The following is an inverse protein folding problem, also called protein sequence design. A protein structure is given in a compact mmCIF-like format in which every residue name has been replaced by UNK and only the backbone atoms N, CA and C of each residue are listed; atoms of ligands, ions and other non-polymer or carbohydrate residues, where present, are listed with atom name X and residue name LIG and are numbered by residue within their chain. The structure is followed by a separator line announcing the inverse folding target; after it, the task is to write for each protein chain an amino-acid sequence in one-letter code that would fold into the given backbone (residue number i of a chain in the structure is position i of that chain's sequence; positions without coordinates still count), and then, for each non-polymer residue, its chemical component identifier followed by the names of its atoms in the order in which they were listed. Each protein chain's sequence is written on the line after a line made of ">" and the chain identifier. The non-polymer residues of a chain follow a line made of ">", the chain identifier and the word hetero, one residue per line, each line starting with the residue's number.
data_IF_549943665833
#
_entry.id   IF_549943665833
#
_cell.length_a   1.000
_cell.length_b   1.000
_cell.length_c   1.000
_cell.angle_alpha   90.00
_cell.angle_beta   90.00
_cell.angle_gamma   90.00
#
_symmetry.space_group_name_H-M   'P 1'
#
loop_
_entity.id
_entity.type
_entity.pdbx_description
1 polymer ?
#
# COMPACT_ATOMS: atom_id res chain seq x y z
N UNK A 1 -2.57 24.20 -45.54
CA UNK A 1 -1.79 23.60 -45.01
C UNK A 1 -1.41 22.46 -44.78
N UNK A 2 -1.31 21.35 -44.95
CA UNK A 2 -1.43 20.52 -45.32
C UNK A 2 -0.50 19.54 -43.72
N UNK A 3 -2.08 18.86 -43.27
CA UNK A 3 -1.69 18.39 -42.05
C UNK A 3 -0.31 16.64 -42.28
N UNK A 4 0.93 16.91 -41.62
CA UNK A 4 1.73 16.06 -41.66
C UNK A 4 1.36 14.63 -41.12
N UNK A 5 0.98 14.13 -41.63
CA UNK A 5 0.20 12.31 -40.95
C UNK A 5 1.60 11.42 -40.49
N UNK A 6 1.80 11.99 -39.29
CA UNK A 6 3.09 11.39 -38.62
C UNK A 6 2.59 10.19 -37.97
N UNK A 7 3.04 9.04 -38.17
CA UNK A 7 2.09 7.84 -37.67
C UNK A 7 3.66 7.60 -36.36
N UNK A 8 2.65 7.55 -35.04
CA UNK A 8 3.66 7.04 -34.58
C UNK A 8 3.64 5.32 -33.77
N UNK A 9 4.59 5.22 -33.28
CA UNK A 9 4.23 3.49 -32.59
C UNK A 9 4.46 4.17 -31.27
N UNK A 10 3.63 3.60 -30.57
CA UNK A 10 4.14 3.08 -29.06
C UNK A 10 4.31 2.33 -28.85
N UNK A 11 4.47 1.93 -27.52
CA UNK A 11 5.01 0.46 -27.08
C UNK A 11 4.99 0.61 -25.52
N UNK A 12 4.53 -0.15 -24.68
CA UNK A 12 4.10 -0.07 -23.50
C UNK A 12 4.76 -1.18 -22.38
N UNK A 13 5.90 -0.42 -21.87
CA UNK A 13 7.00 -1.34 -21.17
C UNK A 13 6.78 -1.38 -19.96
N UNK A 14 7.22 -2.43 -19.01
CA UNK A 14 6.85 -2.81 -17.47
C UNK A 14 8.54 -2.58 -17.53
N UNK A 15 8.93 -1.57 -16.17
CA UNK A 15 9.73 -1.28 -15.21
C UNK A 15 9.53 -2.02 -13.85
N UNK A 16 10.73 -2.47 -13.80
CA UNK A 16 10.92 -2.57 -12.14
C UNK A 16 11.44 -1.55 -11.76
N UNK A 17 10.38 -0.91 -10.67
CA UNK A 17 10.71 0.03 -9.88
C UNK A 17 12.51 0.07 -9.41
N UNK A 18 12.74 1.30 -9.27
CA UNK A 18 14.19 1.61 -9.29
C UNK A 18 15.35 0.93 -10.29
N UNK A 19 15.02 0.71 -11.54
CA UNK A 19 15.59 0.39 -12.91
C UNK A 19 15.28 1.17 -14.12
N UNK A 20 14.28 2.45 -13.73
CA UNK A 20 13.79 3.12 -14.60
C UNK A 20 14.69 3.48 -16.01
N UNK A 21 15.65 4.85 -15.11
CA UNK A 21 17.06 5.03 -15.85
C UNK A 21 17.41 4.12 -16.81
N UNK A 22 17.87 3.06 -16.12
CA UNK A 22 18.34 2.03 -17.22
C UNK A 22 17.75 1.51 -18.07
N UNK A 23 16.32 1.39 -18.01
CA UNK A 23 15.53 0.55 -19.17
C UNK A 23 14.97 2.17 -19.95
N UNK A 24 15.19 3.43 -19.36
CA UNK A 24 15.50 4.37 -20.52
C UNK A 24 16.71 4.71 -21.37
N UNK A 25 17.54 4.58 -20.76
CA UNK A 25 18.67 5.00 -21.33
C UNK A 25 18.70 3.89 -22.22
N UNK A 26 18.34 2.82 -22.38
CA UNK A 26 18.54 1.32 -23.41
C UNK A 26 17.33 1.78 -24.70
N UNK A 27 16.09 2.48 -24.40
CA UNK A 27 15.06 2.82 -25.52
C UNK A 27 15.75 3.76 -26.07
N UNK A 28 16.16 5.01 -25.20
CA UNK A 28 16.54 6.06 -25.89
C UNK A 28 17.90 5.79 -26.62
N UNK A 29 18.80 4.78 -26.71
CA UNK A 29 20.00 4.56 -27.36
C UNK A 29 19.30 3.90 -28.66
N UNK A 30 18.45 2.86 -28.20
CA UNK A 30 16.99 2.35 -29.38
C UNK A 30 16.75 3.27 -30.56
N UNK A 31 16.84 4.68 -30.14
CA UNK A 31 15.64 5.90 -30.76
C UNK A 31 14.90 5.82 -30.58
N UNK A 32 14.08 5.29 -29.26
CA UNK A 32 12.39 6.07 -29.12
C UNK A 32 12.71 6.79 -28.09
N UNK A 33 12.07 8.05 -28.23
CA UNK A 33 11.46 9.34 -27.16
C UNK A 33 10.37 8.58 -25.81
N UNK A 34 10.89 9.05 -24.57
CA UNK A 34 9.56 8.93 -23.60
C UNK A 34 8.84 10.10 -23.76
N UNK A 35 7.16 9.44 -23.63
CA UNK A 35 6.03 10.17 -23.51
C UNK A 35 5.89 10.70 -22.15
N UNK A 36 6.20 12.18 -21.84
CA UNK A 36 6.12 12.44 -20.32
C UNK A 36 4.55 12.08 -19.91
N UNK A 37 4.50 11.37 -19.05
CA UNK A 37 3.01 11.24 -18.62
C UNK A 37 3.46 11.15 -17.05
N UNK A 38 1.88 11.42 -16.51
CA UNK A 38 1.74 12.17 -14.64
C UNK A 38 2.19 10.78 -14.00
N UNK A 39 2.75 10.55 -13.07
CA UNK A 39 3.58 9.63 -12.58
C UNK A 39 2.41 9.15 -11.11
N UNK A 40 1.65 8.10 -11.79
CA UNK A 40 0.79 8.06 -10.81
C UNK A 40 0.39 6.48 -10.67
N UNK A 41 -0.19 5.56 -9.88
CA UNK A 41 -0.14 3.95 -9.52
C UNK A 41 1.37 3.29 -8.80
N UNK A 42 1.15 2.43 -8.10
CA UNK A 42 1.63 1.76 -7.71
C UNK A 42 2.68 0.52 -8.30
N UNK A 43 2.63 0.67 -9.70
CA UNK A 43 3.54 -0.25 -10.43
C UNK A 43 3.96 0.76 -12.01
N UNK A 44 5.13 1.35 -12.10
CA UNK A 44 5.40 1.96 -12.96
C UNK A 44 5.26 1.38 -14.56
N UNK A 45 3.98 1.95 -15.34
CA UNK A 45 4.24 1.50 -16.64
C UNK A 45 4.98 2.60 -17.70
N UNK A 46 5.73 2.48 -18.31
CA UNK A 46 6.25 3.51 -18.81
C UNK A 46 5.87 3.25 -20.38
N UNK A 47 5.11 4.06 -21.38
CA UNK A 47 4.75 4.43 -22.65
C UNK A 47 5.77 5.17 -23.59
N UNK A 48 6.84 4.28 -24.14
CA UNK A 48 7.75 4.75 -25.23
C UNK A 48 7.32 4.59 -26.48
N UNK A 49 7.20 5.89 -27.49
CA UNK A 49 7.31 6.52 -28.74
C UNK A 49 8.43 6.29 -29.88
N UNK A 50 8.23 5.90 -30.60
CA UNK A 50 8.93 6.47 -32.31
C UNK A 50 8.58 7.08 -33.30
N UNK A 51 9.08 8.38 -33.97
CA UNK A 51 8.67 8.59 -35.24
C UNK A 51 9.19 7.47 -36.36
N UNK A 52 8.16 7.13 -36.63
CA UNK A 52 8.28 6.16 -37.72
C UNK A 52 9.31 6.86 -39.35
N UNK A 53 10.45 6.65 -39.24
CA UNK A 53 10.58 7.28 -40.18
C UNK A 53 9.65 7.09 -41.97
N UNK A 54 9.48 8.20 -42.64
CA UNK A 54 9.06 7.76 -43.82
C UNK A 54 9.72 6.88 -45.02
N UNK A 55 9.67 5.39 -45.02
CA UNK A 55 10.63 4.68 -45.47
C UNK A 55 9.96 5.20 -47.12
N UNK A 56 10.84 6.16 -48.13
CA UNK A 56 10.45 5.97 -49.25
C UNK A 56 10.43 5.32 -50.06
N UNK A 57 9.07 4.71 -50.48
CA UNK A 57 8.29 3.75 -51.01
C UNK A 57 9.48 3.35 -52.50
N UNK A 58 10.10 4.60 -52.68
CA UNK A 58 11.19 4.21 -53.90
C UNK A 58 12.54 3.19 -54.46
N UNK A 59 12.73 2.95 -52.68
CA UNK A 59 13.78 1.85 -52.24
C UNK A 59 13.25 0.24 -52.45
N UNK A 60 12.07 0.12 -52.07
CA UNK A 60 10.96 -1.04 -52.43
C UNK A 60 11.18 -1.51 -53.79
N UNK A 61 11.07 -0.59 -54.62
CA UNK A 61 10.06 -1.06 -55.86
C UNK A 61 10.91 -1.57 -57.07
N UNK A 62 12.51 -1.72 -56.52
CA UNK A 62 13.57 -2.27 -57.64
C UNK A 62 14.21 -3.48 -56.72
N UNK A 63 13.34 -4.65 -56.93
CA UNK A 63 13.35 -5.83 -55.83
C UNK A 63 12.61 -6.87 -55.71
N UNK A 64 11.73 -6.91 -56.91
CA UNK A 64 10.47 -7.70 -57.54
C UNK A 64 10.55 -9.45 -56.28
N UNK A 65 9.76 -9.83 -56.32
CA UNK A 65 9.56 -11.19 -56.43
C UNK A 65 8.70 -11.73 -55.50
N UNK A 66 7.64 -12.07 -54.40
CA UNK A 66 6.84 -13.12 -54.35
C UNK A 66 7.83 -13.95 -53.27
N UNK A 67 7.91 -13.94 -51.91
CA UNK A 67 7.14 -15.57 -51.22
C UNK A 67 6.03 -15.12 -49.99
N UNK A 68 5.10 -15.17 -50.46
CA UNK A 68 3.93 -15.25 -49.30
C UNK A 68 4.37 -16.62 -48.56
N UNK A 69 4.90 -16.78 -47.06
CA UNK A 69 4.25 -18.23 -46.33
C UNK A 69 4.34 -18.18 -44.66
N UNK A 70 3.38 -17.89 -44.04
CA UNK A 70 2.82 -17.63 -42.83
C UNK A 70 3.48 -18.94 -41.81
N UNK A 71 4.53 -18.42 -40.36
CA UNK A 71 5.03 -19.49 -39.73
C UNK A 71 4.93 -18.68 -38.36
N UNK A 72 3.98 -18.66 -37.69
CA UNK A 72 3.90 -19.19 -36.31
C UNK A 72 4.83 -18.38 -34.82
N UNK A 73 3.76 -17.95 -33.91
CA UNK A 73 4.00 -17.62 -33.03
C UNK A 73 5.04 -19.13 -32.59
N UNK A 74 6.32 -18.53 -31.52
CA UNK A 74 6.65 -19.22 -30.57
C UNK A 74 6.90 -18.72 -29.58
N UNK A 75 6.09 -19.55 -28.74
CA UNK A 75 6.21 -19.44 -27.30
C UNK A 75 7.30 -19.93 -26.80
N UNK A 76 8.00 -18.83 -25.64
CA UNK A 76 9.20 -19.75 -25.13
C UNK A 76 8.75 -20.08 -23.38
N UNK A 77 8.11 -20.90 -23.67
CA UNK A 77 8.09 -21.42 -21.96
C UNK A 77 9.59 -21.65 -21.11
N UNK A 78 10.39 -20.95 -20.83
CA UNK A 78 11.70 -21.46 -19.60
C UNK A 78 11.76 -22.13 -18.42
N UNK A 79 11.49 -23.53 -18.59
CA UNK A 79 11.28 -24.40 -17.90
C UNK A 79 12.84 -24.04 -16.72
N UNK A 80 12.51 -24.35 -15.96
CA UNK A 80 13.45 -24.56 -14.31
C UNK A 80 12.85 -25.80 -13.79
N UNK A 81 13.39 -26.87 -13.86
CA UNK A 81 13.23 -28.26 -13.01
C UNK A 81 13.99 -28.94 -12.20
N UNK A 82 13.97 -28.65 -11.18
CA UNK A 82 14.76 -29.09 -10.11
C UNK A 82 13.68 -29.81 -9.07
N UNK A 83 14.60 -30.88 -8.79
CA UNK A 83 13.47 -32.01 -8.21
C UNK A 83 12.77 -31.41 -7.05
N UNK A 84 11.05 -32.36 -6.60
CA UNK A 84 10.78 -32.39 -5.73
C UNK A 84 9.99 -33.57 -5.77
N UNK A 85 10.04 -34.74 -5.29
CA UNK A 85 9.33 -36.17 -5.19
C UNK A 85 8.80 -35.88 -4.38
N UNK A 86 7.11 -36.18 -4.67
CA UNK A 86 6.16 -36.53 -3.85
C UNK A 86 5.41 -37.47 -4.34
N UNK A 87 5.55 -38.81 -3.87
CA UNK A 87 4.55 -39.73 -4.05
C UNK A 87 3.51 -39.66 -3.14
N UNK A 88 2.46 -39.76 -3.86
CA UNK A 88 0.54 -40.17 -2.97
C UNK A 88 1.07 -41.48 -1.91
N UNK A 89 0.32 -41.25 -0.73
CA UNK A 89 -1.08 -42.52 -0.80
C UNK A 89 -1.91 -41.95 0.08
N UNK A 90 -2.71 -41.68 -0.72
CA UNK A 90 -4.51 -42.21 -0.01
C UNK A 90 -4.86 -41.91 1.49
N UNK A 91 -6.18 -41.62 1.63
CA UNK A 91 -7.64 -42.30 1.75
C UNK A 91 -7.71 -42.36 3.24
N UNK A 92 -8.91 -42.58 3.28
CA UNK A 92 -9.70 -42.64 4.71
C UNK A 92 -9.64 -42.48 6.02
N UNK A 93 -10.31 -42.21 7.18
CA UNK A 93 -11.97 -42.26 7.29
C UNK A 93 -12.48 -41.68 8.64
N UNK A 94 -13.31 -40.96 8.66
CA UNK A 94 -14.20 -41.33 9.82
C UNK A 94 -14.08 -41.55 11.28
N UNK A 95 -14.91 -40.66 12.25
CA UNK A 95 -15.03 -41.15 13.39
C UNK A 95 -14.42 -40.39 14.53
N UNK A 96 -14.64 -39.88 15.77
CA UNK A 96 -16.41 -40.16 15.85
C UNK A 96 -16.66 -38.86 17.13
N UNK A 97 -17.64 -38.58 17.26
CA UNK A 97 -18.43 -37.41 17.74
C UNK A 97 -19.58 -38.39 18.58
N UNK A 98 -18.93 -38.59 19.89
CA UNK A 98 -20.26 -38.78 21.09
C UNK A 98 -20.01 -38.07 22.32
N UNK A 99 -21.09 -37.77 22.91
CA UNK A 99 -22.60 -37.34 23.30
C UNK A 99 -22.56 -36.62 24.67
N UNK A 100 -23.73 -35.82 24.61
CA UNK A 100 -23.92 -35.30 25.83
C UNK A 100 -25.28 -36.33 27.01
N UNK A 101 -25.57 -36.56 28.17
CA UNK A 101 -26.30 -34.82 28.63
C UNK A 101 -26.45 -34.59 30.27
N UNK A 102 -27.47 -33.63 30.80
CA UNK A 102 -28.05 -33.64 31.47
C UNK A 102 -27.51 -33.18 33.48
N UNK A 103 -27.99 -33.06 34.01
CA UNK A 103 -28.55 -31.54 34.50
C UNK A 103 -28.37 -31.12 36.22
N UNK A 104 -28.74 -29.87 36.61
CA UNK A 104 -28.67 -29.75 37.95
C UNK A 104 -27.48 -28.89 38.76
N UNK A 105 -27.95 -27.70 39.41
CA UNK A 105 -28.95 -27.07 39.82
C UNK A 105 -28.45 -25.56 40.18
N UNK A 106 -29.28 -24.69 39.43
CA UNK A 106 -29.37 -23.18 40.09
C UNK A 106 -30.60 -23.10 41.84
N UNK A 107 -29.79 -22.07 42.74
CA UNK A 107 -29.60 -20.57 42.86
C UNK A 107 -28.52 -20.71 43.54
N UNK A 108 -28.01 -19.28 44.54
CA UNK A 108 -28.27 -18.10 44.11
C UNK A 108 -26.80 -17.14 44.33
N UNK A 109 -27.11 -16.31 43.80
CA UNK A 109 -26.54 -14.71 43.66
C UNK A 109 -25.53 -14.62 44.83
N UNK A 110 -24.18 -14.10 44.37
CA UNK A 110 -23.33 -13.14 45.02
C UNK A 110 -22.70 -11.90 43.97
N UNK A 111 -22.32 -10.78 44.49
CA UNK A 111 -22.09 -9.57 43.27
C UNK A 111 -20.79 -10.30 42.61
N UNK A 112 -21.29 -9.92 40.91
CA UNK A 112 -20.24 -9.60 39.98
C UNK A 112 -19.00 -8.67 40.43
N UNK A 113 -17.84 -8.48 40.73
CA UNK A 113 -17.09 -7.41 40.94
C UNK A 113 -17.35 -7.22 39.13
N UNK A 114 -16.44 -5.43 39.29
CA UNK A 114 -16.33 -5.20 38.05
C UNK A 114 -15.41 -6.39 36.99
N UNK A 115 -16.47 -6.23 35.82
CA UNK A 115 -15.46 -7.00 34.82
C UNK A 115 -14.19 -6.08 34.54
N UNK A 116 -13.40 -6.41 34.73
CA UNK A 116 -12.18 -6.13 34.31
C UNK A 116 -11.76 -6.88 32.85
N UNK A 117 -12.75 -6.21 32.06
CA UNK A 117 -12.55 -6.98 30.46
C UNK A 117 -10.44 -7.24 30.12
N UNK A 118 -10.31 -8.50 29.98
CA UNK A 118 -9.21 -8.43 28.86
C UNK A 118 -8.61 -7.54 27.89
N UNK A 119 -7.62 -6.28 28.12
CA UNK A 119 -7.72 -5.55 27.04
C UNK A 119 -6.76 -6.46 26.35
N UNK A 120 -7.40 -7.16 25.40
CA UNK A 120 -6.63 -7.68 23.91
C UNK A 120 -7.51 -8.10 22.83
N UNK A 121 -7.80 -7.71 22.11
CA UNK A 121 -8.53 -7.69 20.68
C UNK A 121 -9.70 -6.24 20.19
N UNK A 122 -10.04 -5.74 21.22
CA UNK A 122 -10.83 -5.13 20.95
C UNK A 122 -10.11 -3.48 19.97
N UNK A 123 -10.77 -3.75 18.76
CA UNK A 123 -10.17 -1.97 18.28
C UNK A 123 -10.98 -1.12 18.91
N UNK A 124 -10.21 0.21 19.55
CA UNK A 124 -10.34 1.09 20.17
C UNK A 124 -11.15 2.24 19.08
N UNK A 125 -12.41 2.95 19.10
CA UNK A 125 -12.89 4.28 18.26
C UNK A 125 -13.29 4.95 18.81
N UNK A 126 -13.03 6.37 18.78
CA UNK A 126 -14.12 7.93 19.11
C UNK A 126 -14.95 7.20 19.59
N UNK A 127 -15.61 6.42 18.77
CA UNK A 127 -17.49 6.27 19.10
C UNK A 127 -17.03 4.83 20.35
N UNK A 128 -16.26 4.12 20.52
CA UNK A 128 -16.69 3.08 21.67
C UNK A 128 -15.31 3.80 23.15
N UNK A 129 -14.62 4.32 22.81
CA UNK A 129 -13.68 4.83 24.08
C UNK A 129 -13.28 6.82 23.24
N UNK A 130 -13.90 7.03 25.07
CA UNK A 130 -14.44 8.75 25.25
C UNK A 130 -13.19 9.21 25.33
N UNK A 131 -11.61 8.58 25.67
CA UNK A 131 -10.55 8.73 26.52
C UNK A 131 -9.60 9.06 24.98
N UNK A 132 -10.17 7.91 24.19
CA UNK A 132 -9.59 8.37 22.51
C UNK A 132 -10.02 10.07 21.79
N UNK A 133 -11.61 9.48 22.06
CA UNK A 133 -12.07 10.99 21.36
C UNK A 133 -11.47 12.11 22.10
N UNK A 134 -11.31 12.70 23.28
CA UNK A 134 -10.76 13.45 24.17
C UNK A 134 -9.25 14.01 23.77
N UNK A 135 -8.44 12.86 23.73
CA UNK A 135 -7.09 12.82 23.09
C UNK A 135 -7.09 13.51 21.41
N UNK A 136 -7.88 12.73 20.65
CA UNK A 136 -8.09 13.34 19.49
C UNK A 136 -8.20 14.73 19.13
N UNK A 137 -9.49 15.11 19.90
CA UNK A 137 -10.02 16.67 19.90
C UNK A 137 -9.21 17.53 20.82
N UNK A 138 -7.76 17.62 21.04
CA UNK A 138 -6.77 18.25 21.77
C UNK A 138 -6.32 19.49 20.84
N UNK A 139 -6.21 20.29 21.38
CA UNK A 139 -5.76 21.26 20.23
C UNK A 139 -4.49 21.71 20.25
N UNK A 140 -3.58 20.60 21.04
CA UNK A 140 -1.95 20.72 20.78
C UNK A 140 -1.20 19.07 20.97
N UNK A 141 -0.52 18.82 20.21
CA UNK A 141 -0.09 17.47 20.27
C UNK A 141 0.84 16.81 21.40
N UNK A 142 1.40 17.96 22.17
CA UNK A 142 2.46 17.57 23.06
C UNK A 142 1.92 17.73 24.46
N UNK A 143 0.69 17.26 24.59
CA UNK A 143 -0.07 17.53 26.12
C UNK A 143 0.40 16.42 26.92
N UNK A 144 0.53 16.20 27.98
CA UNK A 144 0.44 14.95 29.19
C UNK A 144 -0.62 14.17 29.46
N UNK A 145 -1.41 14.43 28.91
CA UNK A 145 -3.06 13.17 28.76
C UNK A 145 -2.59 12.36 27.80
N UNK A 146 -1.69 12.73 26.47
CA UNK A 146 -1.59 12.18 25.32
C UNK A 146 -0.45 10.87 25.65
N UNK A 147 0.50 11.50 26.96
CA UNK A 147 1.25 10.70 27.50
C UNK A 147 0.61 9.57 28.20
N UNK A 148 -0.31 9.86 28.88
CA UNK A 148 -0.97 8.69 29.48
C UNK A 148 -1.84 7.94 28.53
N UNK A 149 -2.55 8.68 27.63
CA UNK A 149 -3.11 7.57 27.16
C UNK A 149 -2.42 6.18 26.34
N UNK A 150 -1.17 7.02 25.61
CA UNK A 150 -0.20 6.01 24.90
C UNK A 150 0.24 4.91 26.19
N UNK A 151 0.54 5.09 27.37
CA UNK A 151 0.90 4.24 28.67
C UNK A 151 -0.22 3.31 28.54
N UNK A 152 -1.57 3.67 29.07
CA UNK A 152 -2.38 3.17 29.17
C UNK A 152 -2.72 2.40 28.19
N UNK A 153 -3.12 2.53 27.06
CA UNK A 153 -3.24 1.86 25.98
C UNK A 153 -2.42 0.76 25.07
N UNK A 154 -0.95 1.11 25.11
CA UNK A 154 -0.19 0.40 24.74
C UNK A 154 -0.42 -0.95 23.94
N UNK A 155 -0.03 -1.05 23.09
CA UNK A 155 -0.26 -2.38 22.27
C UNK A 155 -1.58 -2.35 21.76
N UNK A 156 -2.63 -1.65 22.42
CA UNK A 156 -4.01 -2.09 21.83
C UNK A 156 -4.13 -1.19 20.40
N UNK A 157 -5.12 -1.34 19.42
CA UNK A 157 -5.70 -1.16 17.84
C UNK A 157 -6.45 -0.04 18.45
N UNK A 158 -5.83 0.93 17.35
CA UNK A 158 -6.60 2.19 17.70
C UNK A 158 -7.33 2.06 16.10
N UNK A 159 -8.22 2.95 16.08
CA UNK A 159 -9.15 3.42 14.42
C UNK A 159 -9.46 4.59 14.48
N UNK A 160 -9.37 5.76 13.38
CA UNK A 160 -9.64 6.94 13.55
C UNK A 160 -9.63 7.32 12.35
N UNK A 161 -10.52 8.85 11.69
CA UNK A 161 -10.56 9.27 10.64
C UNK A 161 -9.26 10.71 10.76
N UNK A 162 -8.58 10.81 9.93
CA UNK A 162 -7.25 11.13 10.19
C UNK A 162 -6.93 11.69 8.44
N UNK A 163 -5.61 12.21 8.50
CA UNK A 163 -5.30 12.99 7.38
C UNK A 163 -3.88 13.13 7.65
N UNK A 164 -3.12 12.90 6.30
CA UNK A 164 -1.60 12.90 5.97
C UNK A 164 -1.32 14.27 6.52
N UNK A 165 -0.21 15.10 7.66
CA UNK A 165 0.08 16.10 8.01
C UNK A 165 1.07 16.16 7.02
N UNK A 166 2.32 15.29 7.38
CA UNK A 166 3.82 15.33 6.60
C UNK A 166 3.85 14.00 5.78
N UNK A 167 5.34 14.01 5.36
CA UNK A 167 5.31 13.00 4.49
C UNK A 167 7.17 12.90 4.16
N UNK A 168 8.07 12.39 5.37
CA UNK A 168 9.26 12.85 4.76
C UNK A 168 10.33 11.75 4.51
N UNK A 169 11.39 11.38 3.25
CA UNK A 169 12.08 10.24 3.55
C UNK A 169 12.80 9.84 5.00
N UNK A 170 12.58 8.99 4.93
CA UNK A 170 13.29 8.36 6.28
C UNK A 170 15.30 8.07 5.87
N UNK A 171 15.70 9.01 6.54
CA UNK A 171 17.32 8.75 6.60
C UNK A 171 17.94 8.84 5.23
N UNK A 172 16.92 9.98 4.04
CA UNK A 172 17.43 9.94 2.68
C UNK A 172 17.09 8.36 1.82
N UNK A 173 16.42 7.65 2.37
CA UNK A 173 16.06 6.67 1.73
C UNK A 173 14.87 6.80 0.48
N UNK A 174 14.75 6.16 -0.45
CA UNK A 174 13.96 6.39 -1.40
C UNK A 174 12.34 6.37 -1.60
N UNK A 175 12.39 4.95 -0.54
CA UNK A 175 10.93 4.18 -0.58
C UNK A 175 11.13 3.95 0.92
N UNK A 176 11.27 4.31 2.34
CA UNK A 176 10.83 4.72 3.40
C UNK A 176 10.84 5.85 3.68
N UNK A 177 9.62 6.12 4.58
CA UNK A 177 9.24 7.48 4.84
C UNK A 177 8.61 7.35 6.63
N UNK A 178 9.06 8.90 6.83
CA UNK A 178 8.04 9.27 8.02
C UNK A 178 7.11 9.83 7.94
N UNK A 179 5.80 9.13 8.15
CA UNK A 179 4.54 9.64 7.68
C UNK A 179 3.95 10.58 8.63
N UNK A 180 3.56 11.08 9.36
CA UNK A 180 2.90 12.06 10.29
C UNK A 180 0.93 11.92 9.86
N UNK A 181 0.62 11.64 10.38
CA UNK A 181 -0.88 11.43 10.32
C UNK A 181 -1.37 12.45 11.84
N UNK A 182 -2.79 13.53 11.17
CA UNK A 182 -3.31 14.07 12.30
C UNK A 182 -4.27 13.37 12.27
N UNK A 183 -5.55 14.13 13.28
CA UNK A 183 -6.81 13.89 13.63
C UNK A 183 -7.44 14.16 12.59
N UNK A 184 -8.72 13.53 12.26
CA UNK A 184 -9.53 14.38 11.53
C UNK A 184 -9.42 15.00 10.01
N UNK A 185 -10.25 15.97 9.95
CA UNK A 185 -9.78 16.90 8.26
C UNK A 185 -8.02 17.72 8.64
N UNK A 186 -7.89 17.95 7.23
CA UNK A 186 -6.42 18.26 7.12
C UNK A 186 -6.82 19.88 7.25
N UNK A 187 -5.80 20.63 7.85
CA UNK A 187 -5.79 22.12 7.86
C UNK A 187 -4.49 22.69 7.96
N UNK A 188 -4.19 23.23 7.05
CA UNK A 188 -2.75 24.10 7.49
C UNK A 188 -2.72 25.38 7.99
N UNK A 189 -3.61 25.48 8.48
CA UNK A 189 -3.72 26.51 9.71
C UNK A 189 -3.70 25.95 11.37
N UNK A 190 -4.33 24.37 11.57
CA UNK A 190 -4.38 24.33 12.89
C UNK A 190 -3.91 22.47 12.98
N UNK A 191 -3.90 21.80 13.59
CA UNK A 191 -3.34 20.39 13.88
C UNK A 191 -4.15 20.05 14.70
N UNK A 192 -5.08 18.74 15.19
CA UNK A 192 -5.54 18.35 16.30
C UNK A 192 -5.23 17.33 16.71
N UNK A 193 -5.31 16.63 17.96
CA UNK A 193 -4.88 15.38 18.87
C UNK A 193 -3.06 15.71 18.71
N UNK A 194 -2.65 14.09 18.92
CA UNK A 194 -1.51 13.77 18.55
C UNK A 194 -0.86 14.13 17.33
N UNK A 195 0.11 13.90 17.55
CA UNK A 195 1.38 13.94 16.05
C UNK A 195 1.25 12.53 16.14
N UNK A 196 0.51 11.72 15.82
CA UNK A 196 0.55 10.30 15.14
C UNK A 196 1.90 10.22 13.94
N UNK A 197 2.44 8.81 13.89
CA UNK A 197 3.96 8.95 13.24
C UNK A 197 4.12 7.27 12.89
N UNK A 198 3.85 7.27 11.50
CA UNK A 198 4.33 5.63 11.19
C UNK A 198 5.98 5.98 10.51
N UNK A 199 6.74 5.13 11.28
CA UNK A 199 8.30 5.22 11.26
C UNK A 199 8.98 4.48 10.23
N UNK A 200 9.78 4.81 9.56
CA UNK A 200 10.84 4.08 8.60
C UNK A 200 9.65 2.85 7.87
N UNK A 201 8.66 3.65 7.33
CA UNK A 201 7.22 2.93 6.30
C UNK A 201 7.21 3.04 4.92
N UNK A 202 7.20 2.09 4.24
CA UNK A 202 7.03 1.68 2.95
C UNK A 202 5.39 1.67 2.61
N UNK A 203 4.84 2.87 2.29
CA UNK A 203 3.44 3.00 1.92
C UNK A 203 2.94 1.72 0.79
N UNK A 204 3.69 1.29 -0.09
CA UNK A 204 3.17 0.18 -0.77
C UNK A 204 3.28 -1.08 -0.51
N UNK A 205 4.14 -1.28 0.48
CA UNK A 205 4.45 -2.74 1.24
C UNK A 205 4.00 -2.69 2.83
N UNK A 206 4.11 -1.99 3.26
CA UNK A 206 3.63 -1.71 4.80
C UNK A 206 2.41 -1.88 5.36
N UNK A 207 2.12 -0.86 4.71
CA UNK A 207 0.99 0.21 4.95
C UNK A 207 -0.40 -0.01 4.81
N UNK A 208 -0.86 -1.12 4.12
CA UNK A 208 -1.74 -2.79 4.24
C UNK A 208 -2.92 -2.08 3.30
N UNK A 209 -3.06 -0.45 2.64
CA UNK A 209 -3.47 0.07 1.81
C UNK A 209 -5.47 -0.47 1.64
N UNK A 210 -6.03 -0.31 1.89
CA UNK A 210 -7.62 -0.73 1.45
C UNK A 210 -8.56 0.14 1.01
N UNK A 211 -9.90 -0.15 0.26
CA UNK A 211 -10.36 0.81 -0.47
C UNK A 211 -10.17 1.34 -2.27
N UNK A 212 -11.08 2.81 -2.43
CA UNK A 212 -10.52 2.83 -3.39
C UNK A 212 -9.16 4.03 -3.25
N UNK A 213 -8.41 4.01 -3.16
CA UNK A 213 -6.73 4.75 -2.71
C UNK A 213 -6.75 5.66 -4.21
N UNK A 214 -5.98 6.81 -4.13
CA UNK A 214 -5.69 7.55 -5.11
C UNK A 214 -4.04 7.21 -5.47
N UNK A 215 -4.19 7.43 -6.66
CA UNK A 215 -2.95 6.63 -7.55
C UNK A 215 -1.99 7.64 -6.98
N UNK A 216 -1.65 8.81 -5.70
CA UNK A 216 -0.51 9.36 -5.13
C UNK A 216 -1.03 9.42 -3.92
N UNK A 217 -0.78 8.85 -3.14
CA UNK A 217 -1.06 9.75 -1.51
C UNK A 217 0.29 10.68 -0.96
N UNK A 218 0.28 11.64 0.33
CA UNK A 218 0.74 12.99 -0.06
C UNK A 218 0.09 13.60 1.16
N UNK A 219 0.56 14.36 1.54
CA UNK A 219 0.10 15.64 2.39
C UNK A 219 -1.11 16.32 2.47
N UNK A 220 -2.24 16.20 3.34
CA UNK A 220 -3.34 16.54 3.43
C UNK A 220 -4.84 15.36 2.22
N UNK A 221 -4.18 14.40 2.26
CA UNK A 221 -4.67 13.16 1.96
C UNK A 221 -5.76 12.23 2.96
N UNK A 222 -6.89 12.56 2.91
CA UNK A 222 -7.37 12.07 3.88
C UNK A 222 -7.59 10.25 4.37
N UNK A 223 -7.63 9.68 5.25
CA UNK A 223 -7.43 8.56 5.44
C UNK A 223 -8.30 8.18 6.84
N UNK A 224 -8.38 6.94 7.00
CA UNK A 224 -8.72 6.12 7.94
C UNK A 224 -8.17 5.12 8.47
N UNK A 225 -7.26 5.66 9.71
CA UNK A 225 -6.36 4.80 9.76
C UNK A 225 -6.99 3.86 11.45
N UNK A 226 -6.36 2.62 11.39
CA UNK A 226 -6.38 1.58 12.26
C UNK A 226 -5.03 1.16 12.35
N UNK A 227 -4.20 0.96 13.66
CA UNK A 227 -3.23 0.94 13.84
C UNK A 227 -2.92 0.42 14.68
N UNK A 228 -1.57 -0.22 15.43
CA UNK A 228 -1.58 -0.38 16.72
C UNK A 228 -0.75 0.69 17.80
N UNK A 229 -0.82 1.29 19.30
CA UNK A 229 -0.38 1.94 19.59
C UNK A 229 1.00 1.41 20.28
N UNK A 230 2.49 2.06 19.36
CA UNK A 230 3.60 1.65 20.07
C UNK A 230 4.22 1.95 21.29
N UNK A 231 4.41 3.58 21.07
CA UNK A 231 5.04 4.47 21.78
C UNK A 231 4.76 5.77 21.77
N UNK A 232 5.07 6.16 22.91
CA UNK A 232 4.70 8.11 22.73
C UNK A 232 6.06 8.70 23.20
N UNK A 233 6.84 9.22 22.16
CA UNK A 233 8.41 9.75 22.65
C UNK A 233 8.22 11.67 23.18
N UNK A 234 8.66 11.56 24.21
CA UNK A 234 8.18 12.57 24.76
C UNK A 234 8.86 13.87 24.58
N UNK A 235 9.84 13.59 24.25
CA UNK A 235 11.13 15.03 23.15
C UNK A 235 10.88 15.27 22.75
N UNK A 236 10.61 14.34 21.33
CA UNK A 236 9.76 15.03 20.43
C UNK A 236 8.11 15.69 20.14
N UNK A 237 7.63 14.90 20.59
CA UNK A 237 5.72 14.76 21.23
C UNK A 237 5.40 13.70 19.97
N UNK A 238 6.26 12.79 19.60
CA UNK A 238 5.00 11.99 18.50
C UNK A 238 4.72 11.17 18.85
N UNK A 239 3.42 10.32 18.65
CA UNK A 239 2.97 9.28 19.01
C UNK A 239 3.17 8.61 17.62
N UNK A 240 3.57 7.10 18.40
CA UNK A 240 4.28 6.18 17.22
C UNK A 240 3.20 4.85 17.35
N UNK A 241 2.75 4.66 16.00
CA UNK A 241 1.85 4.01 15.87
C UNK A 241 2.86 2.49 14.75
#
# INVERSE_FOLDING_TARGET
>A
MAGDGVKYESRTVRAICGAESRTVSKWEKEGWEIVPQSRGKLRPEIIIRRRKPKTPWRLVAIGGGERAVPIIALMVNGIIREESSIEAVETTVASASKTPPTPSETPPKEPTPAESAKAGDVVLSPESNTELAAVLGLGHYCYGSIVAFAEKYRGQTIAFGGNIGAMNSHDGASMRYDILIGAGDFSEASASGPAFQFRDVNPTGDLHYTGDMPDTIGVGTHIYETAQIDEYEPNSCLFLL
#
